data_IF_574152260445
#
_entry.id   IF_574152260445
#
_cell.length_a   1.000
_cell.length_b   1.000
_cell.length_c   1.000
_cell.angle_alpha   90.00
_cell.angle_beta   90.00
_cell.angle_gamma   90.00
#
_symmetry.space_group_name_H-M   'P 1'
#
loop_
_entity.id
_entity.type
_entity.pdbx_description
1 polymer ?
#
# COMPACT_ATOMS: atom_id res chain seq x y z
N UNK A 1 -83.83 29.18 23.53
CA UNK A 1 -82.79 28.39 23.80
C UNK A 1 -81.94 28.45 22.92
N UNK A 2 -80.46 28.77 23.22
CA UNK A 2 -79.49 29.15 22.18
C UNK A 2 -78.53 27.64 22.66
N UNK A 3 -78.55 26.34 21.78
CA UNK A 3 -77.47 25.68 21.94
C UNK A 3 -75.69 26.29 21.72
N UNK A 4 -74.95 26.45 22.74
CA UNK A 4 -73.62 26.73 22.15
C UNK A 4 -72.48 24.99 22.17
N UNK A 5 -72.44 25.12 20.90
CA UNK A 5 -71.54 24.31 20.02
C UNK A 5 -70.34 24.26 20.45
N UNK A 6 -69.17 23.73 21.25
CA UNK A 6 -68.03 23.74 21.45
C UNK A 6 -67.50 22.64 21.21
N UNK A 7 -66.05 23.49 19.70
CA UNK A 7 -65.44 22.96 18.93
C UNK A 7 -64.02 22.46 19.80
N UNK A 8 -63.49 21.71 19.97
CA UNK A 8 -62.38 20.60 20.96
C UNK A 8 -61.21 20.56 19.92
N UNK A 9 -60.49 21.56 19.36
CA UNK A 9 -59.43 21.33 18.67
C UNK A 9 -58.39 20.79 19.66
N UNK A 10 -57.87 19.32 18.80
CA UNK A 10 -56.91 18.99 19.12
C UNK A 10 -55.59 18.81 18.61
N UNK A 11 -54.61 19.61 19.28
CA UNK A 11 -53.59 20.38 18.59
C UNK A 11 -52.32 18.72 18.71
N UNK A 12 -52.12 17.92 18.07
CA UNK A 12 -51.16 16.78 17.82
C UNK A 12 -49.35 17.67 17.85
N UNK A 13 -49.24 17.67 18.69
CA UNK A 13 -47.80 17.62 18.92
C UNK A 13 -46.84 16.83 18.35
N UNK A 14 -46.52 16.80 17.32
CA UNK A 14 -45.40 15.90 16.68
C UNK A 14 -44.15 16.25 17.45
N UNK A 15 -43.62 15.49 18.38
CA UNK A 15 -42.27 14.97 18.61
C UNK A 15 -41.30 14.92 18.16
N UNK A 16 -40.28 15.58 17.13
CA UNK A 16 -39.40 15.00 16.13
C UNK A 16 -38.54 15.10 17.26
N UNK A 17 -38.23 13.81 17.74
CA UNK A 17 -36.69 13.11 18.41
C UNK A 17 -35.40 13.19 17.62
N UNK A 18 -34.94 14.63 17.59
CA UNK A 18 -33.61 14.87 16.91
C UNK A 18 -32.46 13.65 17.48
N UNK A 19 -32.47 12.41 17.31
CA UNK A 19 -31.55 11.84 17.46
C UNK A 19 -29.90 12.59 17.47
N UNK A 20 -29.59 13.23 18.43
CA UNK A 20 -27.88 13.67 18.29
C UNK A 20 -26.91 12.19 17.64
N UNK A 21 -26.54 12.39 16.57
CA UNK A 21 -25.64 11.71 16.03
C UNK A 21 -24.13 12.23 17.46
N UNK A 22 -23.93 11.75 18.53
CA UNK A 22 -22.64 11.92 19.22
C UNK A 22 -21.67 11.56 18.09
N UNK A 23 -20.60 12.46 17.47
CA UNK A 23 -19.41 12.12 16.58
C UNK A 23 -18.75 11.24 18.12
N UNK A 24 -18.00 9.89 17.38
CA UNK A 24 -17.52 9.13 18.03
C UNK A 24 -16.19 10.24 18.80
N UNK A 25 -15.63 10.16 19.82
CA UNK A 25 -14.62 10.99 20.53
C UNK A 25 -13.34 9.94 19.77
N UNK A 26 -11.88 10.70 19.59
CA UNK A 26 -10.79 10.63 18.94
C UNK A 26 -10.32 9.52 19.88
N UNK A 27 -9.87 8.41 19.46
CA UNK A 27 -9.02 7.62 19.96
C UNK A 27 -8.19 8.08 20.98
N UNK A 28 -7.79 7.45 22.49
CA UNK A 28 -7.12 9.09 23.14
C UNK A 28 -5.09 8.53 22.61
N UNK A 29 -5.13 7.12 22.24
CA UNK A 29 -3.67 6.83 21.56
C UNK A 29 -3.93 6.14 20.36
N UNK A 30 -2.93 7.15 19.61
CA UNK A 30 -3.50 6.50 17.87
C UNK A 30 -1.38 5.77 17.90
N UNK A 31 -2.02 4.46 16.83
CA UNK A 31 -0.39 3.78 16.39
C UNK A 31 -1.24 3.15 15.28
N UNK A 32 0.25 3.47 14.35
CA UNK A 32 0.33 2.57 12.82
C UNK A 32 1.81 2.00 13.34
N UNK A 33 1.05 0.64 12.69
CA UNK A 33 2.21 -0.63 12.55
C UNK A 33 2.59 -0.51 11.38
N UNK A 34 3.72 -0.16 11.09
CA UNK A 34 4.09 -0.71 9.83
C UNK A 34 5.38 -2.03 9.86
N UNK A 35 4.45 -2.87 8.78
CA UNK A 35 4.82 -4.25 8.87
C UNK A 35 6.24 -4.75 8.07
N UNK A 36 7.33 -3.39 8.24
CA UNK A 36 8.45 -3.73 7.87
C UNK A 36 9.66 -3.00 8.83
N UNK A 37 10.63 -3.56 8.37
CA UNK A 37 12.40 -2.16 8.64
C UNK A 37 11.35 -0.90 7.90
N UNK A 38 12.62 -0.39 8.83
CA UNK A 38 12.25 1.60 8.67
C UNK A 38 12.92 1.99 7.49
N UNK A 39 11.85 3.00 6.80
CA UNK A 39 12.44 3.29 5.03
C UNK A 39 11.76 2.57 4.07
N UNK A 40 10.90 1.65 4.29
CA UNK A 40 10.09 1.12 3.25
C UNK A 40 8.86 1.37 3.03
N UNK A 41 8.01 1.03 2.18
CA UNK A 41 6.64 1.71 1.63
C UNK A 41 5.51 1.36 2.97
N UNK A 42 5.87 0.77 3.65
CA UNK A 42 4.97 0.53 5.18
C UNK A 42 5.26 1.63 5.60
N UNK A 43 6.73 2.19 6.35
CA UNK A 43 6.72 3.19 7.06
C UNK A 43 6.47 4.62 6.41
N UNK A 44 6.80 4.44 5.14
CA UNK A 44 6.09 5.68 4.47
C UNK A 44 4.44 6.32 4.54
N UNK A 45 3.54 4.97 4.25
CA UNK A 45 2.21 5.02 4.50
C UNK A 45 2.01 5.52 5.77
N UNK A 46 2.62 4.64 7.02
CA UNK A 46 2.39 5.26 8.26
C UNK A 46 3.08 6.65 8.43
N UNK A 47 3.77 6.81 8.17
CA UNK A 47 4.25 8.31 8.53
C UNK A 47 3.84 9.50 7.30
N UNK A 48 3.15 9.01 5.67
CA UNK A 48 2.07 10.31 5.38
C UNK A 48 0.89 10.42 6.06
N UNK A 49 0.29 9.64 6.81
CA UNK A 49 -0.95 9.68 7.51
C UNK A 49 -0.52 10.21 8.86
N UNK A 50 0.27 9.70 9.91
CA UNK A 50 0.84 10.29 10.96
C UNK A 50 0.90 11.86 10.94
N UNK A 51 1.71 12.34 10.17
CA UNK A 51 2.13 14.19 9.62
C UNK A 51 0.46 14.68 9.21
N UNK A 52 -0.12 13.90 8.18
CA UNK A 52 -1.22 14.54 8.17
C UNK A 52 -2.24 14.26 8.82
N UNK A 53 -2.56 13.67 9.76
CA UNK A 53 -3.49 13.84 10.54
C UNK A 53 -3.60 15.06 11.83
N UNK A 54 -1.87 14.90 12.02
CA UNK A 54 -1.68 16.19 13.16
C UNK A 54 -1.56 17.62 12.20
N UNK A 55 -1.49 17.56 10.93
CA UNK A 55 -1.66 19.03 10.36
C UNK A 55 -2.85 19.35 10.71
N UNK A 56 -3.44 18.48 10.20
CA UNK A 56 -5.25 18.37 9.77
C UNK A 56 -6.00 18.41 11.39
N UNK A 57 -5.46 18.52 12.28
CA UNK A 57 -5.96 18.57 13.65
C UNK A 57 -6.85 17.33 14.15
N UNK A 58 -6.85 15.88 13.15
CA UNK A 58 -7.93 15.32 13.19
C UNK A 58 -7.29 14.49 14.61
N UNK A 59 -6.25 14.73 14.65
CA UNK A 59 -5.60 14.19 16.01
C UNK A 59 -4.81 14.87 17.10
N UNK A 60 -4.78 15.12 18.49
CA UNK A 60 -4.38 16.26 18.90
C UNK A 60 -2.73 15.69 19.51
N UNK A 61 -2.37 14.33 19.28
CA UNK A 61 -1.28 13.96 19.79
C UNK A 61 -0.10 12.94 18.33
N UNK A 62 0.92 13.05 18.09
CA UNK A 62 1.71 12.54 17.01
C UNK A 62 1.37 10.92 17.26
N UNK A 63 0.65 9.95 16.10
CA UNK A 63 0.86 9.02 15.87
C UNK A 63 1.87 8.30 16.23
N UNK A 64 2.02 7.42 16.92
CA UNK A 64 2.89 6.24 17.41
C UNK A 64 2.92 5.27 15.94
N UNK A 65 4.85 5.48 15.25
CA UNK A 65 4.76 4.54 14.09
C UNK A 65 5.78 3.41 14.97
N UNK A 66 4.79 2.02 14.61
CA UNK A 66 6.05 1.23 15.48
C UNK A 66 6.13 0.20 13.95
N UNK A 67 6.82 -0.43 14.38
CA UNK A 67 7.71 -2.15 13.32
C UNK A 67 7.76 -2.72 13.54
N UNK A 68 6.65 -4.07 12.54
CA UNK A 68 6.78 -5.49 13.01
C UNK A 68 6.84 -5.81 11.50
N UNK A 69 8.60 -6.18 11.48
CA UNK A 69 8.90 -7.17 9.69
C UNK A 69 8.60 -8.50 9.89
N UNK A 70 8.18 -9.04 8.94
CA UNK A 70 8.40 -10.57 8.72
C UNK A 70 6.93 -10.59 7.56
N UNK A 71 7.40 -11.89 6.79
CA UNK A 71 6.29 -11.98 5.76
C UNK A 71 5.42 -10.76 4.50
N UNK A 72 5.83 -9.75 4.50
CA UNK A 72 5.18 -8.52 3.84
C UNK A 72 4.07 -8.11 4.54
N UNK A 73 3.63 -8.00 6.13
CA UNK A 73 2.46 -7.78 7.01
C UNK A 73 2.47 -9.40 7.30
N UNK A 74 2.39 -10.12 7.22
CA UNK A 74 2.07 -11.47 7.54
C UNK A 74 2.13 -11.94 9.05
N UNK A 75 3.10 -11.39 9.52
CA UNK A 75 3.34 -11.12 11.35
C UNK A 75 2.83 -10.12 12.04
N UNK A 76 2.78 -9.18 11.52
CA UNK A 76 1.47 -7.85 12.02
C UNK A 76 0.07 -8.58 12.13
N UNK A 77 -0.42 -8.77 10.51
CA UNK A 77 -1.95 -9.17 10.58
C UNK A 77 -2.47 -10.47 11.72
N UNK A 78 -0.99 -11.39 11.78
CA UNK A 78 -1.57 -12.52 12.71
C UNK A 78 -1.33 -12.09 14.40
N UNK A 79 -0.64 -11.18 14.44
CA UNK A 79 -0.31 -10.20 16.30
C UNK A 79 -1.91 -9.29 16.05
N UNK A 80 -1.73 -8.64 15.07
CA UNK A 80 -3.53 -8.18 15.14
C UNK A 80 -4.79 -9.08 15.91
N UNK A 81 -4.51 -10.11 14.69
CA UNK A 81 -6.08 -10.74 14.77
C UNK A 81 -6.03 -11.46 16.05
N UNK A 82 -4.86 -12.18 16.29
CA UNK A 82 -4.97 -13.06 17.57
C UNK A 82 -4.67 -12.19 18.58
N UNK A 83 -3.86 -11.00 18.80
CA UNK A 83 -3.47 -10.90 20.22
C UNK A 83 -3.97 -9.27 20.69
N UNK A 84 -4.21 -8.51 19.47
CA UNK A 84 -4.89 -7.44 19.11
C UNK A 84 -5.95 -6.85 18.40
N UNK A 85 -6.78 -7.61 18.67
CA UNK A 85 -8.30 -7.69 17.44
C UNK A 85 -9.22 -6.35 18.13
N UNK A 86 -9.45 -5.96 19.29
CA UNK A 86 -10.15 -4.75 19.59
C UNK A 86 -9.64 -3.43 19.82
N UNK A 87 -8.63 -3.41 19.33
CA UNK A 87 -7.30 -1.64 19.74
C UNK A 87 -7.98 -0.84 18.39
N UNK A 88 -8.85 0.10 19.27
CA UNK A 88 -9.48 1.37 18.54
C UNK A 88 -8.24 2.17 17.99
N UNK A 89 -7.29 2.47 18.79
CA UNK A 89 -6.18 3.47 17.92
C UNK A 89 -5.26 2.76 17.16
N UNK A 90 -5.54 1.31 17.25
CA UNK A 90 -4.40 0.99 16.16
C UNK A 90 -4.82 0.62 15.08
N UNK A 91 -4.34 0.83 13.68
CA UNK A 91 -4.47 0.74 12.14
C UNK A 91 -2.74 0.20 11.96
N UNK A 92 -2.97 -0.82 10.77
CA UNK A 92 -2.04 -1.28 10.34
C UNK A 92 -1.60 -0.89 8.72
N UNK A 93 -0.58 -0.51 8.29
CA UNK A 93 -0.46 -0.21 7.30
C UNK A 93 -0.22 -2.01 6.14
N UNK A 94 -1.10 -1.94 4.96
CA UNK A 94 -0.84 -3.05 4.01
C UNK A 94 -0.58 -2.37 2.31
N UNK A 95 -0.39 -3.37 1.55
CA UNK A 95 0.15 -3.03 0.29
C UNK A 95 -0.77 -3.84 -0.76
N UNK A 96 -0.19 -3.67 -2.24
CA UNK A 96 -0.66 -4.99 -3.17
C UNK A 96 0.46 -6.23 -2.52
N UNK A 97 1.64 -5.86 -2.09
CA UNK A 97 2.62 -6.79 -1.97
C UNK A 97 1.74 -7.90 -0.55
N UNK A 98 0.99 -7.20 0.42
CA UNK A 98 0.22 -7.82 1.45
C UNK A 98 -0.51 -8.92 0.99
N UNK A 99 -1.71 -8.03 -0.03
CA UNK A 99 -2.57 -8.78 -0.54
C UNK A 99 -2.08 -10.02 -1.55
N UNK A 100 -1.35 -9.68 -2.10
CA UNK A 100 -0.38 -10.76 -2.69
C UNK A 100 0.37 -12.45 -2.00
N UNK A 101 0.60 -11.44 -0.89
CA UNK A 101 1.10 -12.93 0.06
C UNK A 101 -0.06 -13.67 0.53
N UNK A 102 -1.22 -12.52 1.13
CA UNK A 102 -2.22 -13.20 1.65
C UNK A 102 -3.13 -14.46 0.56
N UNK A 103 -3.20 -14.03 -0.24
CA UNK A 103 -3.51 -14.95 -1.58
C UNK A 103 -2.91 -16.28 -1.62
N UNK A 104 -1.73 -15.56 -1.77
CA UNK A 104 -0.82 -17.30 -1.58
C UNK A 104 -1.09 -18.17 -0.33
N UNK A 105 -1.44 -17.63 0.47
CA UNK A 105 -2.31 -18.40 2.13
C UNK A 105 -0.71 -18.11 2.74
N UNK A 106 0.01 -17.39 2.85
CA UNK A 106 1.75 -16.88 3.49
C UNK A 106 1.13 -16.20 4.85
N UNK A 107 -0.25 -15.99 5.02
CA UNK A 107 -0.61 -15.51 5.78
C UNK A 107 -1.42 -16.52 7.66
N UNK A 108 -0.70 -17.41 6.82
CA UNK A 108 -1.39 -18.71 7.91
C UNK A 108 -2.52 -19.12 7.51
N UNK A 109 -3.61 -19.33 8.75
CA UNK A 109 -4.97 -19.73 8.88
C UNK A 109 -5.83 -18.64 8.80
N UNK A 110 -5.32 -17.22 8.52
CA UNK A 110 -5.54 -15.84 8.41
C UNK A 110 -6.42 -15.72 6.84
N UNK A 111 -7.42 -15.59 6.81
CA UNK A 111 -7.63 -14.84 5.20
C UNK A 111 -8.23 -13.38 5.12
N UNK A 112 -8.80 -13.16 3.96
CA UNK A 112 -9.31 -11.19 3.55
C UNK A 112 -10.35 -11.20 4.67
N UNK A 113 -11.14 -11.66 4.96
CA UNK A 113 -12.25 -11.63 5.95
C UNK A 113 -11.66 -11.35 7.64
N UNK A 114 -10.45 -11.57 7.66
CA UNK A 114 -9.87 -11.76 9.46
C UNK A 114 -9.52 -10.10 9.61
N UNK A 115 -10.19 -9.92 9.20
CA UNK A 115 -9.44 -7.82 9.82
C UNK A 115 -10.58 -7.07 9.02
N UNK A 116 -10.59 -5.45 9.11
CA UNK A 116 -11.20 -4.68 9.21
C UNK A 116 -10.87 -3.79 8.03
N UNK A 117 -11.23 -3.60 6.98
CA UNK A 117 -10.27 -2.89 5.86
C UNK A 117 -10.77 -1.63 5.91
N UNK A 118 -9.71 -0.24 5.99
CA UNK A 118 -10.34 0.66 6.74
C UNK A 118 -9.81 1.86 5.78
N UNK A 119 -8.78 2.48 4.75
CA UNK A 119 -8.80 3.38 4.09
C UNK A 119 -7.45 3.19 3.23
N UNK A 120 -7.81 3.25 1.61
CA UNK A 120 -6.49 3.62 0.80
C UNK A 120 -6.14 5.41 1.10
N UNK A 121 -4.60 5.00 0.95
CA UNK A 121 -4.34 6.32 0.87
C UNK A 121 -3.37 6.82 -0.31
N UNK A 122 -3.39 5.96 -1.49
CA UNK A 122 -3.04 6.25 -3.02
C UNK A 122 -2.24 4.70 -3.43
N UNK A 123 -1.99 4.74 -4.13
CA UNK A 123 -1.23 3.96 -5.41
C UNK A 123 0.15 4.41 -5.27
N UNK A 124 0.89 3.36 -5.75
CA UNK A 124 1.98 3.25 -5.98
C UNK A 124 2.65 2.50 -7.49
N UNK A 125 3.47 2.55 -8.04
CA UNK A 125 3.46 1.89 -8.93
C UNK A 125 5.04 0.84 -8.84
N UNK A 126 5.05 -0.52 -9.43
CA UNK A 126 6.69 -1.07 -9.36
C UNK A 126 7.08 -0.11 -10.09
N UNK A 127 8.68 -0.56 -10.36
CA UNK A 127 9.57 -0.24 -10.74
C UNK A 127 11.09 -1.39 -11.05
N UNK A 128 11.88 -0.68 -11.89
CA UNK A 128 13.45 -1.61 -12.05
C UNK A 128 14.33 -0.40 -12.09
N UNK A 129 15.06 -0.06 -11.29
CA UNK A 129 16.40 0.81 -10.82
C UNK A 129 17.75 0.45 -10.83
N UNK A 130 18.59 0.85 -11.52
CA UNK A 130 20.45 0.74 -11.29
C UNK A 130 20.76 1.78 -10.73
N UNK A 131 22.12 1.17 -10.48
CA UNK A 131 23.19 2.66 -10.15
C UNK A 131 23.21 3.75 -11.54
N UNK A 132 23.40 4.91 -10.83
CA UNK A 132 23.69 6.00 -11.82
C UNK A 132 24.59 5.66 -13.16
N UNK A 133 25.64 5.26 -12.53
CA UNK A 133 26.93 4.64 -13.54
C UNK A 133 26.67 3.45 -14.16
N UNK A 134 25.84 3.07 -13.72
CA UNK A 134 25.66 1.39 -14.53
C UNK A 134 25.65 1.77 -15.88
N UNK A 135 25.90 0.83 -16.56
CA UNK A 135 26.12 0.31 -18.68
C UNK A 135 24.72 0.59 -18.75
N UNK A 136 23.66 0.26 -18.00
CA UNK A 136 22.73 -0.29 -18.41
C UNK A 136 21.69 1.07 -18.56
N UNK A 137 20.97 1.98 -19.65
CA UNK A 137 20.60 3.17 -19.80
C UNK A 137 19.01 2.81 -19.65
N UNK A 138 18.55 1.92 -20.12
CA UNK A 138 17.05 1.35 -20.74
C UNK A 138 16.27 0.03 -19.94
N UNK A 139 15.74 0.27 -20.00
CA UNK A 139 15.25 -1.24 -19.61
C UNK A 139 15.73 -2.69 -20.53
N UNK A 140 15.76 -1.90 -22.00
CA UNK A 140 16.45 -3.09 -23.12
C UNK A 140 17.86 -3.31 -22.37
N UNK A 141 18.44 -2.76 -22.74
CA UNK A 141 19.83 -2.56 -21.94
C UNK A 141 20.20 -3.88 -20.95
N UNK A 142 19.05 -3.44 -19.93
CA UNK A 142 19.35 -4.02 -18.55
C UNK A 142 18.74 -5.78 -19.23
N UNK A 143 17.90 -6.46 -19.81
CA UNK A 143 17.37 -7.34 -20.22
C UNK A 143 17.54 -8.26 -21.44
N UNK A 144 18.51 -7.41 -22.27
CA UNK A 144 19.30 -7.80 -23.36
C UNK A 144 20.45 -8.46 -22.91
N UNK A 145 21.25 -7.22 -21.43
CA UNK A 145 22.48 -8.36 -20.49
C UNK A 145 21.93 -9.40 -19.58
N UNK A 146 21.18 -9.39 -19.59
CA UNK A 146 20.29 -10.64 -18.03
C UNK A 146 19.97 -11.67 -19.51
N UNK A 147 19.37 -11.81 -20.92
CA UNK A 147 19.05 -12.50 -21.64
C UNK A 147 20.39 -13.73 -21.99
N UNK A 148 21.42 -12.62 -22.10
CA UNK A 148 22.79 -12.97 -22.72
C UNK A 148 23.97 -13.60 -21.82
N UNK A 149 23.50 -13.44 -20.68
CA UNK A 149 24.21 -13.98 -19.35
C UNK A 149 23.11 -13.91 -17.89
N UNK A 150 22.05 -14.40 -17.96
CA UNK A 150 21.21 -14.76 -16.50
C UNK A 150 22.34 -14.66 -14.98
N UNK A 151 23.13 -14.94 -14.94
CA UNK A 151 24.16 -14.76 -13.84
C UNK A 151 24.65 -13.73 -13.81
N UNK A 152 24.79 -12.97 -14.74
CA UNK A 152 25.25 -11.45 -14.38
C UNK A 152 24.80 -11.02 -13.91
N UNK A 153 23.50 -10.34 -13.83
CA UNK A 153 22.64 -9.10 -13.45
C UNK A 153 21.86 -9.91 -11.49
N UNK A 154 22.40 -9.37 -10.34
CA UNK A 154 22.21 -9.84 -9.42
C UNK A 154 21.04 -9.12 -8.97
N UNK A 155 19.23 -9.27 -9.00
CA UNK A 155 18.08 -8.53 -8.65
C UNK A 155 18.02 -8.30 -6.61
N UNK A 156 18.05 -7.38 -6.60
CA UNK A 156 17.45 -6.99 -4.71
C UNK A 156 16.21 -6.63 -5.04
N UNK A 157 15.23 -7.03 -3.97
CA UNK A 157 13.83 -6.72 -3.73
C UNK A 157 13.63 -7.06 -2.55
N UNK A 158 12.52 -6.19 -1.94
CA UNK A 158 12.17 -6.12 -0.43
C UNK A 158 11.17 -6.99 0.09
N UNK A 159 11.90 -8.36 -0.61
CA UNK A 159 10.93 -9.81 0.05
C UNK A 159 11.26 -11.00 -0.44
N UNK A 160 10.97 -12.48 -0.12
CA UNK A 160 11.43 -13.39 -0.69
C UNK A 160 10.98 -13.89 -1.95
N UNK A 161 11.19 -14.87 -2.82
CA UNK A 161 10.69 -15.55 -3.95
C UNK A 161 9.12 -15.10 -3.67
N UNK A 162 8.36 -15.40 -4.73
CA UNK A 162 7.16 -14.84 -4.76
C UNK A 162 6.70 -13.86 -4.16
N UNK A 163 6.83 -12.82 -3.99
CA UNK A 163 6.47 -11.42 -3.42
C UNK A 163 6.40 -10.90 -5.06
N UNK A 164 5.78 -9.59 -4.60
CA UNK A 164 5.39 -8.60 -5.26
C UNK A 164 6.45 -7.72 -6.53
N UNK A 165 7.58 -7.97 -5.30
CA UNK A 165 8.75 -7.58 -5.98
C UNK A 165 9.79 -8.96 -7.06
N UNK A 166 9.43 -10.29 -6.96
CA UNK A 166 10.34 -10.93 -7.17
C UNK A 166 8.97 -11.45 -8.46
N UNK A 167 7.96 -11.25 -8.27
CA UNK A 167 6.79 -11.44 -9.50
C UNK A 167 6.99 -10.46 -10.82
N UNK A 168 7.72 -9.43 -10.36
CA UNK A 168 7.38 -7.74 -11.31
C UNK A 168 8.48 -8.63 -11.89
N UNK A 169 10.13 -8.79 -11.25
CA UNK A 169 11.13 -9.39 -11.85
C UNK A 169 10.86 -10.83 -12.93
N UNK A 170 9.91 -11.43 -12.32
CA UNK A 170 9.94 -12.65 -13.22
C UNK A 170 8.96 -12.91 -14.07
N UNK A 171 8.49 -11.42 -14.39
CA UNK A 171 7.15 -11.62 -15.68
C UNK A 171 7.95 -10.43 -16.31
N UNK A 172 9.05 -10.08 -16.32
CA UNK A 172 10.18 -9.59 -17.65
C UNK A 172 11.38 -10.93 -17.95
N UNK A 173 11.26 -11.26 -16.70
CA UNK A 173 12.34 -12.58 -17.12
C UNK A 173 11.47 -13.49 -18.78
N UNK A 174 10.35 -14.05 -17.88
CA UNK A 174 9.38 -14.67 -18.94
C UNK A 174 9.60 -14.07 -20.44
N UNK A 175 9.04 -12.90 -20.35
CA UNK A 175 8.96 -11.81 -21.54
C UNK A 175 10.45 -12.01 -22.50
N UNK A 176 11.64 -12.10 -21.55
CA UNK A 176 12.82 -12.66 -22.66
C UNK A 176 13.38 -13.86 -22.65
N UNK A 177 12.06 -14.82 -22.23
CA UNK A 177 12.97 -16.22 -22.43
C UNK A 177 13.38 -16.85 -21.56
N UNK A 178 13.49 -16.49 -20.35
CA UNK A 178 14.37 -17.14 -19.26
C UNK A 178 13.65 -17.22 -18.36
N UNK A 179 13.70 -18.45 -17.49
CA UNK A 179 12.85 -19.24 -16.87
C UNK A 179 13.70 -18.36 -15.41
N UNK A 180 12.18 -17.95 -14.78
CA UNK A 180 12.18 -17.06 -13.64
C UNK A 180 13.34 -17.44 -11.96
N UNK A 181 13.18 -19.00 -12.31
CA UNK A 181 13.66 -19.41 -11.40
C UNK A 181 15.37 -19.94 -11.43
N UNK A 182 16.00 -19.39 -12.69
CA UNK A 182 17.29 -18.88 -12.85
C UNK A 182 17.88 -17.59 -12.37
N UNK A 183 16.67 -16.78 -12.31
CA UNK A 183 17.16 -15.46 -11.70
C UNK A 183 18.30 -15.62 -10.53
N UNK A 184 19.01 -14.57 -10.34
CA UNK A 184 19.98 -14.24 -9.00
C UNK A 184 18.67 -12.95 -8.10
N UNK A 185 18.54 -13.73 -7.54
CA UNK A 185 17.86 -12.95 -6.62
C UNK A 185 18.13 -12.51 -5.19
N UNK A 186 18.19 -11.61 -4.88
CA UNK A 186 18.72 -11.45 -2.92
C UNK A 186 17.33 -10.76 -2.29
N UNK A 187 16.82 -11.36 -1.41
CA UNK A 187 15.30 -10.90 -0.86
C UNK A 187 16.29 -10.36 1.02
N UNK A 188 15.43 -8.85 0.86
CA UNK A 188 15.68 -8.31 2.05
C UNK A 188 14.45 -8.15 3.02
N UNK A 189 14.68 -7.62 4.29
CA UNK A 189 13.42 -6.97 4.48
C UNK A 189 12.52 -6.11 4.61
N UNK A 190 12.98 -5.35 3.52
CA UNK A 190 11.90 -4.14 3.13
C UNK A 190 12.61 -3.34 2.00
N UNK A 191 11.69 -2.46 1.21
CA UNK A 191 12.76 -1.53 0.09
C UNK A 191 13.88 -0.88 0.11
N UNK A 192 13.68 -0.22 1.23
CA UNK A 192 15.28 0.41 1.73
C UNK A 192 16.41 -0.14 1.46
N UNK A 193 16.69 -1.34 2.03
CA UNK A 193 17.84 -2.21 2.37
C UNK A 193 18.77 -2.75 0.91
N UNK A 194 17.55 -2.56 -0.31
CA UNK A 194 18.10 -3.09 -1.39
C UNK A 194 18.55 -1.90 -2.07
N UNK A 195 18.09 -0.61 -2.26
CA UNK A 195 18.89 0.31 -2.67
C UNK A 195 19.97 0.57 -1.83
N UNK A 196 20.28 0.41 -0.67
CA UNK A 196 21.99 0.45 0.35
C UNK A 196 22.59 -0.83 -0.45
N UNK A 197 22.19 -2.25 -0.93
CA UNK A 197 23.22 -3.12 -1.48
C UNK A 197 23.31 -2.29 -2.78
N UNK A 198 22.40 -1.82 -3.60
CA UNK A 198 22.92 -1.44 -5.26
C UNK A 198 23.54 -0.46 -4.83
N UNK A 199 23.76 0.76 -4.08
CA UNK A 199 24.59 1.83 -3.85
C UNK A 199 25.83 1.31 -3.52
N UNK A 200 25.93 -0.10 -2.75
CA UNK A 200 27.34 -0.32 -2.34
C UNK A 200 27.74 -1.66 -3.58
N UNK A 201 27.11 -1.70 -5.09
CA UNK A 201 27.44 -2.48 -5.87
C UNK A 201 27.39 -4.04 -5.32
N UNK A 202 26.98 -4.23 -4.71
CA UNK A 202 26.43 -6.07 -4.14
C UNK A 202 25.50 -6.62 -4.96
N UNK A 203 24.51 -5.71 -5.44
CA UNK A 203 23.42 -5.62 -6.23
C UNK A 203 23.26 -4.97 -7.51
N UNK A 204 22.79 -5.55 -9.03
CA UNK A 204 23.13 -5.07 -10.09
C UNK A 204 21.95 -4.39 -10.52
N UNK A 205 20.44 -4.06 -9.74
CA UNK A 205 19.55 -3.86 -9.97
C UNK A 205 18.56 -4.27 -9.35
N UNK A 206 17.71 -3.28 -8.77
CA UNK A 206 16.23 -3.25 -7.99
C UNK A 206 15.34 -3.38 -8.50
N UNK A 207 14.29 -4.02 -8.10
CA UNK A 207 12.38 -4.15 -8.53
C UNK A 207 12.30 -4.21 -6.90
N UNK A 208 11.78 -2.58 -7.14
CA UNK A 208 10.87 -2.43 -5.71
C UNK A 208 9.78 -1.64 -6.80
N UNK A 209 9.29 0.03 -5.50
CA UNK A 209 8.50 0.28 -5.75
C UNK A 209 8.98 1.90 -5.62
N UNK A 210 8.20 2.72 -6.68
CA UNK A 210 8.67 4.17 -7.17
C UNK A 210 8.88 5.01 -6.18
N UNK A 211 8.05 4.96 -4.92
CA UNK A 211 7.71 6.12 -3.54
C UNK A 211 8.99 5.36 -2.87
N UNK A 212 9.84 4.35 -3.24
CA UNK A 212 10.54 3.83 -1.99
C UNK A 212 12.07 4.89 -2.58
N UNK A 213 11.93 5.09 -3.92
CA UNK A 213 13.18 5.62 -4.15
C UNK A 213 13.27 7.01 -4.51
N UNK A 214 12.25 7.85 -4.45
CA UNK A 214 12.15 9.44 -4.35
C UNK A 214 13.24 10.24 -3.40
N UNK A 215 13.76 9.59 -2.18
CA UNK A 215 15.05 10.18 -2.07
C UNK A 215 16.31 10.24 -2.43
N UNK A 216 16.47 8.70 -3.27
CA UNK A 216 17.42 8.82 -3.93
C UNK A 216 17.20 9.38 -5.71
N UNK A 217 16.07 9.88 -5.88
CA UNK A 217 16.29 10.08 -7.67
C UNK A 217 16.90 11.87 -7.39
N UNK A 218 16.46 13.03 -6.20
CA UNK A 218 16.80 13.85 -6.25
C UNK A 218 18.58 14.16 -6.56
N UNK A 219 19.34 13.29 -5.85
CA UNK A 219 20.93 12.58 -5.55
C UNK A 219 21.50 12.20 -6.66
N UNK A 220 20.76 11.81 -7.67
CA UNK A 220 21.47 11.38 -8.99
C UNK A 220 22.14 10.02 -8.82
N UNK A 221 21.69 9.37 -7.61
CA UNK A 221 22.25 8.39 -7.28
C UNK A 221 22.39 6.92 -7.65
N UNK A 222 21.26 7.06 -8.42
CA UNK A 222 19.97 5.97 -9.07
C UNK A 222 19.64 6.58 -10.50
N UNK A 223 19.61 5.15 -11.20
CA UNK A 223 18.14 5.64 -12.39
C UNK A 223 17.22 4.26 -12.69
N UNK A 224 16.03 5.00 -12.36
CA UNK A 224 14.96 4.04 -13.15
C UNK A 224 14.80 4.09 -13.90
N UNK A 225 15.18 2.50 -14.98
CA UNK A 225 14.81 2.38 -16.18
C UNK A 225 13.31 1.97 -16.45
N UNK A 226 12.62 1.69 -15.56
CA UNK A 226 10.68 1.86 -16.46
C UNK A 226 10.24 2.09 -14.85
N UNK A 227 9.40 2.31 -15.03
CA UNK A 227 7.96 2.47 -14.16
C UNK A 227 7.15 1.28 -14.71
N UNK A 228 6.09 0.72 -14.01
CA UNK A 228 5.13 -0.01 -14.63
C UNK A 228 4.31 0.06 -14.35
N UNK A 229 3.49 1.17 -15.10
CA UNK A 229 2.60 2.27 -15.16
C UNK A 229 1.92 2.08 -16.83
N UNK A 230 0.62 1.81 -16.72
CA UNK A 230 0.17 2.67 -17.77
C UNK A 230 0.55 3.00 -18.95
N UNK A 231 0.64 4.60 -18.33
CA UNK A 231 1.07 5.59 -19.23
C UNK A 231 2.37 6.19 -18.38
N UNK A 232 3.03 7.38 -18.93
CA UNK A 232 3.66 8.38 -18.48
C UNK A 232 3.49 8.73 -16.81
N UNK A 233 4.08 9.06 -15.80
CA UNK A 233 3.72 9.53 -14.91
C UNK A 233 3.55 10.77 -14.79
N UNK A 234 3.26 11.80 -13.92
CA UNK A 234 3.23 13.36 -14.00
C UNK A 234 4.11 14.07 -13.42
N UNK A 235 3.96 15.25 -13.83
CA UNK A 235 5.61 16.08 -12.91
C UNK A 235 6.81 15.18 -13.11
N UNK A 236 7.48 15.90 -11.75
CA UNK A 236 9.28 15.56 -11.70
C UNK A 236 9.16 13.85 -12.21
N UNK A 237 8.85 12.63 -12.78
CA UNK A 237 8.45 11.49 -12.90
C UNK A 237 8.21 11.40 -14.54
N UNK A 238 8.30 12.70 -14.99
CA UNK A 238 7.17 12.60 -16.48
C UNK A 238 8.46 11.90 -17.21
N UNK A 239 9.75 12.34 -17.27
CA UNK A 239 10.96 11.60 -17.56
C UNK A 239 10.90 10.05 -17.56
N UNK A 240 10.18 9.08 -16.90
CA UNK A 240 10.62 8.41 -16.30
C UNK A 240 9.91 7.46 -17.75
N UNK A 241 10.55 6.71 -18.58
CA UNK A 241 9.78 5.67 -19.32
C UNK A 241 8.82 4.59 -18.82
N UNK A 242 7.77 4.46 -19.20
CA UNK A 242 7.38 2.65 -18.67
C UNK A 242 8.15 1.81 -19.46
N UNK A 243 8.07 0.90 -18.74
CA UNK A 243 7.72 -0.84 -19.40
C UNK A 243 7.01 -1.02 -20.77
N UNK A 244 5.86 -0.72 -20.81
CA UNK A 244 5.17 -0.68 -21.36
C UNK A 244 5.86 -0.25 -23.00
N UNK A 245 6.18 1.19 -22.53
CA UNK A 245 6.92 2.54 -24.02
C UNK A 245 8.39 1.38 -24.53
N UNK A 246 8.98 0.43 -23.60
CA UNK A 246 10.19 -0.15 -23.93
C UNK A 246 9.57 -1.75 -24.63
N UNK A 247 8.30 -2.11 -25.32
CA UNK A 247 7.77 -3.41 -25.32
C UNK A 247 7.71 -4.08 -24.32
N UNK A 248 7.50 -3.73 -23.03
CA UNK A 248 7.43 -5.03 -22.27
C UNK A 248 6.07 -4.57 -21.53
N UNK A 249 4.76 -5.51 -21.70
CA UNK A 249 3.84 -5.67 -21.14
C UNK A 249 3.11 -6.00 -19.52
N UNK A 250 4.01 -5.29 -19.18
CA UNK A 250 4.25 -5.14 -17.51
C UNK A 250 3.90 -3.40 -16.72
N UNK A 251 2.32 -3.80 -16.17
CA UNK A 251 1.72 -2.85 -15.47
C UNK A 251 1.70 -3.51 -14.32
N UNK A 252 2.19 -2.93 -13.10
CA UNK A 252 1.85 -3.16 -11.74
C UNK A 252 1.45 -1.81 -10.67
N UNK A 253 0.17 -1.56 -10.51
CA UNK A 253 -0.11 -0.61 -9.54
C UNK A 253 -0.27 -1.24 -7.97
N UNK A 254 0.42 -0.80 -6.77
CA UNK A 254 0.04 -0.71 -5.61
C UNK A 254 -0.50 -0.24 -4.58
N UNK A 255 -1.85 -0.87 -4.33
CA UNK A 255 -2.25 -0.08 -3.61
C UNK A 255 -1.57 -0.04 -2.13
N UNK A 256 -1.60 1.31 -1.53
CA UNK A 256 -1.48 1.71 -0.07
C UNK A 256 -2.37 2.18 0.40
N UNK A 257 -2.81 1.40 2.22
CA UNK A 257 -3.89 1.53 3.13
C UNK A 257 -3.85 1.30 4.19
N UNK A 258 -4.94 0.91 4.93
CA UNK A 258 -4.75 0.14 6.49
C UNK A 258 -5.91 -0.51 6.39
N UNK A 259 -5.70 -1.57 7.70
CA UNK A 259 -6.91 -2.28 8.37
C UNK A 259 -6.67 -2.21 9.45
N UNK A 260 -7.97 -2.45 10.57
CA UNK A 260 -7.67 -2.54 11.90
C UNK A 260 -8.08 -4.15 12.23
N UNK A 261 -7.76 -4.18 13.57
CA UNK A 261 -8.39 -5.33 14.30
C UNK A 261 -10.15 -6.29 13.75
N UNK A 262 -10.37 -7.30 13.89
CA UNK A 262 -11.45 -7.38 13.78
C UNK A 262 -12.64 -7.40 14.64
N UNK A 263 -12.18 -6.80 15.81
CA UNK A 263 -13.22 -6.54 16.72
C UNK A 263 -13.19 -5.39 17.54
N UNK A 264 -12.75 -4.53 16.61
CA UNK A 264 -12.62 -3.12 16.97
C UNK A 264 -14.17 -2.73 16.77
N UNK A 265 -14.66 -1.34 18.08
CA UNK A 265 -16.25 -1.38 17.65
C UNK A 265 -16.77 -0.60 16.56
N UNK A 266 -17.92 -0.85 16.03
CA UNK A 266 -18.28 -0.02 14.89
C UNK A 266 -18.19 1.30 15.04
N UNK A 267 -18.36 1.80 16.08
CA UNK A 267 -18.01 3.31 16.30
C UNK A 267 -16.72 4.11 16.17
N UNK A 268 -16.07 3.39 16.82
CA UNK A 268 -14.75 3.63 16.34
C UNK A 268 -13.72 3.66 15.23
N UNK A 269 -14.27 1.99 14.56
CA UNK A 269 -14.26 2.25 12.64
C UNK A 269 -14.81 3.53 12.00
N UNK A 270 -16.17 3.46 12.29
CA UNK A 270 -16.68 4.44 11.82
C UNK A 270 -15.66 5.77 11.50
N UNK A 271 -15.59 6.36 13.26
CA UNK A 271 -14.94 7.22 13.85
C UNK A 271 -12.88 7.24 12.66
N UNK A 272 -12.48 6.59 11.84
CA UNK A 272 -11.49 6.59 11.71
C UNK A 272 -12.31 6.81 9.89
N UNK A 273 -13.00 5.83 9.34
CA UNK A 273 -13.95 6.20 8.31
C UNK A 273 -14.08 7.37 7.88
N UNK A 274 -14.82 8.40 8.71
CA UNK A 274 -15.02 9.55 8.58
C UNK A 274 -13.65 10.46 8.57
N UNK A 275 -12.93 10.03 9.23
CA UNK A 275 -11.76 10.86 9.43
C UNK A 275 -10.96 11.05 7.96
N UNK A 276 -10.62 9.42 7.92
CA UNK A 276 -9.76 9.62 6.38
C UNK A 276 -10.71 9.66 5.49
N UNK A 277 -12.06 10.16 5.39
CA UNK A 277 -12.83 10.54 4.02
C UNK A 277 -12.58 11.92 4.34
N UNK A 278 -12.42 12.61 5.29
CA UNK A 278 -11.75 14.41 5.61
C UNK A 278 -10.77 14.52 5.29
N UNK A 279 -10.36 13.69 5.23
CA UNK A 279 -8.37 13.92 5.03
C UNK A 279 -8.03 13.67 3.83
N UNK A 280 -8.38 13.02 3.08
CA UNK A 280 -8.02 12.38 1.69
C UNK A 280 -8.22 13.89 1.15
N UNK A 281 -9.74 15.03 1.43
CA UNK A 281 -9.83 16.04 0.83
C UNK A 281 -8.99 17.26 0.54
N UNK A 282 -8.14 16.67 1.75
CA UNK A 282 -7.36 17.95 2.27
C UNK A 282 -6.14 18.05 1.41
N UNK A 283 -5.66 19.93 1.30
CA UNK A 283 -4.69 19.89 0.64
C UNK A 283 -3.78 19.36 1.20
N UNK A 284 -3.07 19.40 2.79
CA UNK A 284 -2.35 19.18 3.40
C UNK A 284 -1.99 17.03 3.19
N UNK A 285 -3.23 16.30 2.74
CA UNK A 285 -2.63 15.39 2.65
C UNK A 285 -2.28 14.96 1.59
N UNK A 286 -2.57 15.66 0.67
CA UNK A 286 -2.29 15.58 -0.80
C UNK A 286 -1.41 15.91 -1.02
N UNK A 287 -0.88 17.09 -0.56
CA UNK A 287 0.92 17.76 -0.48
C UNK A 287 1.60 16.41 0.22
N UNK A 288 1.37 15.76 0.95
CA UNK A 288 2.24 14.54 1.70
C UNK A 288 2.16 13.43 0.72
N UNK A 289 1.04 13.41 0.43
CA UNK A 289 0.79 12.12 -0.97
C UNK A 289 1.86 12.34 -1.34
N UNK A 290 1.84 13.81 -2.68
CA UNK A 290 2.37 13.89 -3.88
C UNK A 290 3.90 13.95 -3.79
N UNK A 291 4.53 14.55 -2.47
CA UNK A 291 6.12 14.56 -1.76
C UNK A 291 6.75 13.12 -1.79
N UNK A 292 5.97 11.77 -1.55
CA UNK A 292 5.66 10.72 -1.10
C UNK A 292 5.68 9.66 -2.50
N UNK A 293 5.71 10.50 -3.42
CA UNK A 293 5.15 9.76 -4.89
C UNK A 293 4.08 8.92 -5.34
N UNK A 294 3.08 9.30 -4.15
CA UNK A 294 1.99 8.46 -4.49
C UNK A 294 0.90 9.16 -4.88
N UNK A 295 0.19 8.09 -5.77
CA UNK A 295 -0.99 9.12 -6.70
C UNK A 295 -2.19 8.91 -5.97
N UNK A 296 -3.26 9.41 -6.75
CA UNK A 296 -4.48 9.81 -6.01
C UNK A 296 -5.24 7.75 -5.98
N UNK A 297 -5.59 7.61 -4.75
CA UNK A 297 -6.53 5.99 -5.06
C UNK A 297 -7.27 6.33 -3.10
N UNK A 298 -8.21 6.84 -3.62
CA UNK A 298 -9.18 7.01 -2.21
C UNK A 298 -10.21 6.23 -1.96
N UNK A 299 -10.27 5.37 -1.56
CA UNK A 299 -11.66 4.23 -0.93
C UNK A 299 -11.75 4.41 0.25
N UNK A 300 -12.80 3.86 1.15
CA UNK A 300 -12.36 3.95 2.34
C UNK A 300 -14.13 2.62 3.00
N UNK A 301 -13.69 2.44 4.29
CA UNK A 301 -14.94 1.49 4.72
C UNK A 301 -15.28 0.59 3.40
N UNK A 302 -16.65 0.43 3.07
CA UNK A 302 -16.91 -1.00 2.58
C UNK A 302 -16.54 -0.91 1.05
N UNK A 303 -16.54 0.31 0.40
CA UNK A 303 -15.76 0.33 -0.87
C UNK A 303 -13.70 -0.31 -1.31
N UNK A 304 -13.51 0.08 -0.31
CA UNK A 304 -12.40 -0.50 -0.25
C UNK A 304 -12.07 -2.05 0.54
N UNK A 305 -13.21 -3.09 1.26
CA UNK A 305 -13.22 -3.79 1.42
C UNK A 305 -13.43 -4.56 0.18
N UNK A 306 -14.80 -4.00 -0.09
CA UNK A 306 -14.75 -4.84 -1.94
C UNK A 306 -14.12 -4.81 -3.00
N UNK A 307 -13.15 -3.98 -2.86
CA UNK A 307 -12.02 -4.03 -3.77
C UNK A 307 -10.56 -4.45 -3.29
N UNK A 308 -10.45 -4.72 -2.48
CA UNK A 308 -9.19 -5.49 -1.33
C UNK A 308 -10.20 -6.93 -1.73
N UNK A 309 -11.13 -8.02 -1.57
CA UNK A 309 -11.78 -8.88 -1.71
C UNK A 309 -11.38 -9.53 -3.28
N UNK A 310 -12.06 -8.50 -4.18
CA UNK A 310 -12.00 -8.73 -5.16
C UNK A 310 -10.02 -8.56 -5.47
N UNK A 311 -9.05 -7.76 -5.36
CA UNK A 311 -8.08 -8.02 -5.75
C UNK A 311 -6.85 -8.79 -5.07
N UNK A 312 -7.34 -9.71 -3.94
CA UNK A 312 -6.97 -11.01 -3.59
C UNK A 312 -7.20 -11.90 -4.02
N UNK A 313 -8.22 -11.95 -4.88
CA UNK A 313 -8.55 -13.14 -5.76
C UNK A 313 -8.12 -12.93 -7.21
N UNK A 314 -7.61 -11.51 -7.97
CA UNK A 314 -6.82 -11.49 -8.94
C UNK A 314 -5.82 -11.93 -8.74
N UNK A 315 -4.85 -11.78 -7.63
CA UNK A 315 -3.61 -12.01 -7.41
C UNK A 315 -3.54 -13.48 -6.70
N UNK A 316 -4.55 -14.45 -6.62
CA UNK A 316 -4.50 -15.80 -6.44
C UNK A 316 -4.76 -16.52 -7.59
N UNK A 317 -5.30 -16.25 -8.99
CA UNK A 317 -4.95 -16.57 -10.48
C UNK A 317 -3.63 -15.92 -10.49
N UNK A 318 -3.26 -15.47 -10.73
CA UNK A 318 -1.86 -14.75 -11.51
C UNK A 318 -1.04 -15.60 -10.41
N UNK A 319 -0.84 -15.59 -9.28
CA UNK A 319 -0.24 -17.02 -8.25
C UNK A 319 0.06 -17.93 -8.73
N UNK A 320 -1.29 -18.69 -8.71
CA UNK A 320 -1.47 -20.12 -9.90
C UNK A 320 -0.28 -20.45 -10.99
N UNK A 321 -0.51 -19.36 -12.10
CA UNK A 321 0.37 -19.38 -13.53
C UNK A 321 1.86 -19.45 -12.40
N UNK A 322 2.29 -19.09 -11.43
CA UNK A 322 3.50 -19.34 -11.52
C UNK A 322 3.48 -20.49 -10.34
N UNK A 323 2.67 -21.32 -10.01
CA UNK A 323 2.63 -22.78 -9.28
C UNK A 323 3.17 -21.87 -7.59
N UNK A 324 2.82 -20.69 -7.21
CA UNK A 324 2.97 -20.23 -5.81
C UNK A 324 1.62 -20.08 -5.25
N UNK A 325 0.40 -20.48 -5.88
CA UNK A 325 -0.89 -20.63 -4.86
C UNK A 325 -1.40 -21.89 -5.56
N UNK A 326 -2.27 -22.84 -4.85
CA UNK A 326 -3.43 -23.91 -4.98
C UNK A 326 -4.58 -23.71 -5.16
#
# INVERSE_FOLDING_TARGET
MKTIIIKMLATTALLFSASTVFAADAPGRTECIAPAKPGGGFDLTCKLVQVSLLDTKEISKPMRVTFMPGGVGAVAYNAIVAQRPAEAGTIVAFSGGSLLNLSQGKFGRYNVNDVRWLASVGTDYGMIAVRADSPYNTLNDLMNAFKDNPTSIVFGAGASIGSQDWMKTALLAKEVGIDPHKMRYVAFEGGGEPVTALLGNHIQAVSGDLSEMMPYLNGDKIRVLAVYADKRLEGDLANIPTAKEQGYHLIWPIIRGFYMGPKVSDEAYQWWVDTFNKLQQTDAFKKQRDIRGLFEFNMTGKELDSYVKKQVEQYREQAKAFGLAK
#
